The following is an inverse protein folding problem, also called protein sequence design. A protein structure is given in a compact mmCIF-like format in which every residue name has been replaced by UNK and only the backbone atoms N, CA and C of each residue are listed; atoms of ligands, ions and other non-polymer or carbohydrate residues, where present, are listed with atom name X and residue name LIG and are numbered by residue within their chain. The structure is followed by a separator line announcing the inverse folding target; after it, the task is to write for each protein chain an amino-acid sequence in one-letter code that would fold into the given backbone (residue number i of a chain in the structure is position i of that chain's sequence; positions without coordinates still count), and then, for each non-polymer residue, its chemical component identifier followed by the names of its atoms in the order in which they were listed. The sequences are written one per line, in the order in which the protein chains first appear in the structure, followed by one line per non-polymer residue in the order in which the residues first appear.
data_IF_017933239676
#
_entry.id   IF_017933239676
#
_cell.length_a   1.000
_cell.length_b   1.000
_cell.length_c   1.000
_cell.angle_alpha   90.00
_cell.angle_beta   90.00
_cell.angle_gamma   90.00
#
_symmetry.space_group_name_H-M   'P 1'
#
loop_
_entity.id
_entity.type
_entity.pdbx_description
1 polymer ?
#
# COMPACT_ATOMS: atom_id res chain seq x y z
N UNK A 1 -14.76 -1.86 19.62
CA UNK A 1 -14.45 -0.90 20.56
C UNK A 1 -14.46 -0.52 21.82
N UNK A 2 -14.78 -1.28 22.27
CA UNK A 2 -15.42 -0.80 23.57
C UNK A 2 -14.58 -2.06 25.03
N UNK A 3 -13.42 -2.36 24.46
CA UNK A 3 -12.25 -3.79 24.89
C UNK A 3 -11.22 -3.05 25.20
N UNK A 4 -10.62 -1.88 24.82
CA UNK A 4 -9.49 -1.35 25.28
C UNK A 4 -9.65 -0.51 26.04
N UNK A 5 -10.80 -0.35 26.95
CA UNK A 5 -10.60 0.76 28.20
C UNK A 5 -10.33 0.10 29.55
N UNK A 6 -10.01 -1.27 29.06
CA UNK A 6 -9.45 -1.70 30.79
C UNK A 6 -8.10 -2.69 30.96
N UNK A 7 -7.55 -2.48 29.56
CA UNK A 7 -5.66 -3.53 29.23
C UNK A 7 -4.68 -2.83 29.08
N UNK A 8 -4.17 -3.00 30.18
CA UNK A 8 -2.74 -2.49 30.42
C UNK A 8 -2.09 -1.53 29.55
N UNK A 9 -0.91 -0.17 29.80
CA UNK A 9 -0.74 0.70 29.14
C UNK A 9 0.19 0.01 27.61
N UNK A 10 0.77 -1.08 27.88
CA UNK A 10 1.14 -1.82 26.92
C UNK A 10 0.12 -2.12 25.45
N UNK A 11 -1.00 -2.33 25.94
CA UNK A 11 -1.79 -2.60 24.68
C UNK A 11 -2.41 -1.49 23.57
N UNK A 12 -2.33 -0.21 24.45
CA UNK A 12 -2.75 1.33 24.22
C UNK A 12 -1.12 1.55 23.32
N UNK A 13 -0.09 0.70 23.61
CA UNK A 13 0.85 1.46 22.38
C UNK A 13 1.09 0.92 21.64
N UNK A 14 1.18 -0.56 21.24
CA UNK A 14 1.08 -1.26 19.78
C UNK A 14 0.21 -0.83 18.94
N UNK A 15 -1.15 -1.10 19.20
CA UNK A 15 -2.24 -0.82 19.03
C UNK A 15 -2.42 1.03 18.35
N UNK A 16 -1.67 1.62 18.98
CA UNK A 16 -1.63 3.31 18.52
C UNK A 16 -0.83 3.31 17.26
N UNK A 17 0.00 2.93 17.49
CA UNK A 17 1.27 2.55 16.45
C UNK A 17 1.26 1.75 15.21
N UNK A 18 0.00 0.62 15.13
CA UNK A 18 -0.20 -0.36 14.35
C UNK A 18 -1.00 0.98 13.52
N UNK A 19 -1.87 1.61 14.26
CA UNK A 19 -3.47 2.57 13.58
C UNK A 19 -2.22 3.79 12.46
N UNK A 20 -1.35 4.11 13.46
CA UNK A 20 -0.51 5.25 13.17
C UNK A 20 0.01 4.55 11.69
N UNK A 21 0.90 3.79 11.34
CA UNK A 21 1.35 3.17 10.43
C UNK A 21 0.29 3.15 9.40
N UNK A 22 -0.93 2.46 9.62
CA UNK A 22 -1.58 2.14 8.41
C UNK A 22 -2.30 3.50 8.02
N UNK A 23 -2.66 4.29 9.30
CA UNK A 23 -3.33 5.99 8.37
C UNK A 23 -2.14 6.45 7.48
N UNK A 24 -0.76 6.74 8.08
CA UNK A 24 0.39 7.10 7.21
C UNK A 24 0.43 6.65 6.09
N UNK A 25 0.44 5.52 5.57
CA UNK A 25 0.38 4.28 4.55
C UNK A 25 -0.94 4.46 3.65
N UNK A 26 -1.81 4.90 4.16
CA UNK A 26 -3.19 5.31 3.72
C UNK A 26 -3.08 6.58 3.13
N UNK A 27 -2.62 7.55 3.40
CA UNK A 27 -2.38 9.36 3.44
C UNK A 27 -0.97 9.19 2.16
N UNK A 28 -0.47 8.49 2.26
CA UNK A 28 1.02 8.07 1.51
C UNK A 28 0.54 7.89 -0.02
N UNK A 29 -0.58 6.92 -0.26
CA UNK A 29 -1.33 6.50 -1.07
C UNK A 29 -2.02 7.05 -2.15
N UNK A 30 -2.80 7.62 -1.44
CA UNK A 30 -3.92 8.62 -1.85
C UNK A 30 -3.05 9.87 -2.45
N UNK A 31 -2.07 10.00 -1.72
CA UNK A 31 -1.17 11.05 -2.25
C UNK A 31 -0.24 10.95 -3.67
N UNK A 32 0.15 9.30 -3.57
CA UNK A 32 1.29 8.86 -4.54
C UNK A 32 0.01 8.76 -5.73
N UNK A 33 -1.25 7.96 -5.77
CA UNK A 33 -2.35 8.32 -6.83
C UNK A 33 -2.64 9.44 -7.57
N UNK A 34 -2.86 10.06 -6.71
CA UNK A 34 -3.08 11.48 -7.31
C UNK A 34 -1.98 12.30 -8.10
N UNK A 35 -0.82 11.93 -7.56
CA UNK A 35 0.43 12.35 -8.19
C UNK A 35 0.78 11.49 -9.68
N UNK A 36 0.37 10.66 -9.54
CA UNK A 36 0.59 9.35 -10.95
C UNK A 36 -0.61 9.66 -11.58
N UNK A 37 -1.60 10.24 -11.53
CA UNK A 37 -2.77 10.65 -12.52
C UNK A 37 -2.47 12.13 -12.88
N UNK A 38 -1.58 12.81 -12.24
CA UNK A 38 -1.52 14.24 -12.81
C UNK A 38 -0.65 13.91 -13.60
N UNK A 39 0.70 13.03 -13.57
CA UNK A 39 1.72 12.56 -14.17
C UNK A 39 1.94 12.15 -15.79
N UNK A 40 0.40 11.13 -15.48
CA UNK A 40 -0.22 10.36 -16.72
C UNK A 40 -0.67 11.82 -17.76
N UNK A 41 -1.72 12.47 -17.02
CA UNK A 41 -2.24 13.27 -17.82
C UNK A 41 -1.36 14.66 -18.37
N UNK A 42 -0.22 14.75 -17.74
CA UNK A 42 1.17 16.07 -18.27
C UNK A 42 1.73 14.77 -19.39
N UNK A 43 2.01 13.81 -19.27
CA UNK A 43 3.19 13.15 -20.51
C UNK A 43 4.13 13.49 -19.49
N UNK A 44 4.52 13.06 -18.29
CA UNK A 44 5.73 13.20 -17.49
C UNK A 44 5.52 11.79 -16.95
N UNK A 45 6.12 10.55 -17.48
CA UNK A 45 6.06 9.28 -16.62
C UNK A 45 7.67 9.17 -16.56
N UNK A 46 8.50 10.17 -16.49
CA UNK A 46 9.21 9.88 -15.79
C UNK A 46 9.42 10.16 -14.14
N UNK A 47 8.65 10.47 -13.65
CA UNK A 47 7.85 10.92 -12.53
C UNK A 47 7.26 9.44 -11.86
N UNK A 48 6.70 8.68 -12.58
CA UNK A 48 6.13 7.66 -11.90
C UNK A 48 7.22 6.70 -11.61
N UNK A 49 8.31 6.55 -11.87
CA UNK A 49 9.47 5.93 -11.47
C UNK A 49 9.54 5.73 -9.83
N UNK A 50 9.58 7.48 -9.48
CA UNK A 50 9.92 7.44 -8.45
C UNK A 50 8.90 7.55 -7.30
N UNK A 51 7.60 7.82 -7.81
CA UNK A 51 6.45 7.66 -6.92
C UNK A 51 5.76 5.90 -6.96
N UNK A 52 6.83 5.01 -7.98
CA UNK A 52 6.95 3.56 -7.68
C UNK A 52 7.72 2.87 -6.34
N UNK A 53 8.66 3.80 -6.65
CA UNK A 53 10.21 3.25 -5.28
C UNK A 53 9.16 4.32 -4.11
N UNK A 54 8.70 5.39 -3.78
CA UNK A 54 7.81 5.78 -2.56
C UNK A 54 6.94 4.66 -2.28
N UNK A 55 6.13 4.51 -3.31
CA UNK A 55 4.96 3.32 -3.12
C UNK A 55 5.64 1.81 -2.46
N UNK A 56 6.80 1.45 -2.77
CA UNK A 56 7.63 0.40 -2.12
C UNK A 56 8.08 0.58 -0.78
N UNK A 57 8.05 1.87 -0.58
CA UNK A 57 8.29 2.55 1.32
C UNK A 57 6.97 1.89 1.76
N UNK A 58 5.78 2.49 1.25
CA UNK A 58 4.52 2.23 1.87
C UNK A 58 4.02 0.97 1.78
N UNK A 59 4.35 0.25 0.79
CA UNK A 59 4.33 -1.19 1.09
C UNK A 59 4.58 -1.82 2.03
N UNK A 60 6.19 -1.72 2.46
CA UNK A 60 6.63 -2.13 3.48
C UNK A 60 6.10 -1.61 4.78
N UNK A 61 6.05 -0.31 5.01
CA UNK A 61 4.77 -0.01 6.44
C UNK A 61 4.32 -0.56 6.75
N UNK A 62 2.81 -0.90 5.84
CA UNK A 62 1.53 -1.77 5.73
C UNK A 62 1.89 -2.48 5.59
N UNK A 63 2.64 -3.21 5.52
CA UNK A 63 3.01 -4.99 5.63
C UNK A 63 3.43 -5.34 6.97
N UNK A 64 4.65 -4.56 7.34
CA UNK A 64 4.89 -4.41 8.79
C UNK A 64 3.46 -4.61 9.63
N UNK A 65 2.89 -3.22 10.03
CA UNK A 65 1.59 -3.03 10.75
C UNK A 65 0.53 -4.28 10.14
N UNK A 66 0.41 -4.95 9.08
CA UNK A 66 0.14 -6.15 9.23
C UNK A 66 0.36 -7.11 9.66
N UNK A 67 1.16 -7.43 10.13
CA UNK A 67 2.00 -8.47 10.83
C UNK A 67 2.02 -8.61 12.13
N UNK A 68 2.36 -7.34 12.61
CA UNK A 68 2.23 -7.11 14.00
C UNK A 68 0.73 -7.02 14.61
N UNK A 69 -0.14 -6.26 13.92
CA UNK A 69 -1.67 -6.78 14.34
C UNK A 69 -1.68 -8.00 14.73
N UNK A 70 -2.04 -9.42 13.90
CA UNK A 70 -2.26 -10.55 14.63
C UNK A 70 -1.28 -11.02 15.54
N UNK A 71 0.04 -10.77 15.50
CA UNK A 71 0.94 -11.39 16.71
C UNK A 71 0.18 -10.68 17.54
N UNK A 72 0.39 -9.41 17.98
CA UNK A 72 0.07 -8.63 19.08
C UNK A 72 -1.41 -9.15 19.49
N UNK A 73 -2.48 -8.92 18.77
CA UNK A 73 -3.70 -9.59 18.71
C UNK A 73 -3.96 -10.73 19.61
N UNK A 74 -2.93 -11.81 18.68
CA UNK A 74 -3.45 -13.04 19.00
C UNK A 74 -2.68 -13.03 21.10
N UNK A 75 -1.59 -12.36 21.25
CA UNK A 75 -0.88 -12.96 22.35
C UNK A 75 -2.23 -11.58 23.61
N UNK A 76 -2.66 -10.90 23.34
CA UNK A 76 -3.29 -10.55 24.20
C UNK A 76 -5.07 -10.35 24.14
N UNK A 77 -5.58 -10.95 23.34
CA UNK A 77 -6.92 -10.68 23.35
C UNK A 77 -7.47 -12.06 22.55
N UNK A 78 -7.15 -13.16 22.20
CA UNK A 78 -7.70 -14.29 21.92
C UNK A 78 -7.44 -15.26 22.97
N UNK A 79 -6.80 -14.99 23.93
CA UNK A 79 -7.04 -15.77 25.22
C UNK A 79 -8.33 -15.85 26.05
N UNK A 80 -8.84 -14.72 25.93
CA UNK A 80 -10.41 -14.87 26.17
C UNK A 80 -11.50 -15.48 25.30
N UNK A 81 -11.07 -16.00 23.79
CA UNK A 81 -11.92 -17.41 23.36
C UNK A 81 -12.82 -16.62 22.37
N UNK A 82 -13.60 -15.57 21.81
CA UNK A 82 -14.42 -15.06 21.46
C UNK A 82 -13.84 -13.52 20.63
N UNK A 83 -12.56 -13.79 19.80
CA UNK A 83 -12.39 -12.43 19.06
C UNK A 83 -11.98 -13.24 17.11
N UNK A 84 -12.81 -12.34 16.62
CA UNK A 84 -12.92 -12.86 14.81
C UNK A 84 -12.18 -11.62 14.17
N UNK A 85 -11.30 -11.89 13.15
CA UNK A 85 -10.55 -10.89 12.43
C UNK A 85 -11.50 -9.89 11.98
N UNK A 86 -11.78 -8.44 12.20
CA UNK A 86 -12.53 -7.72 11.48
C UNK A 86 -12.34 -7.83 10.10
N UNK A 87 -13.32 -7.55 9.23
CA UNK A 87 -13.85 -7.22 7.43
C UNK A 87 -12.59 -6.16 7.36
N UNK A 88 -11.91 -5.43 8.12
CA UNK A 88 -10.96 -4.26 8.04
C UNK A 88 -9.94 -4.69 7.85
N UNK A 89 -9.41 -5.68 8.63
CA UNK A 89 -8.15 -6.52 7.98
C UNK A 89 -7.64 -7.06 6.71
N UNK A 90 -8.60 -7.45 6.36
CA UNK A 90 -8.67 -8.13 4.57
C UNK A 90 -8.55 -6.73 4.10
N UNK A 91 -9.46 -5.52 4.29
CA UNK A 91 -9.70 -4.66 3.55
C UNK A 91 -8.07 -4.01 3.21
N UNK A 92 -7.03 -4.23 4.85
CA UNK A 92 -5.47 -3.69 4.32
C UNK A 92 -4.42 -4.54 3.46
N UNK A 93 -5.07 -5.81 3.50
CA UNK A 93 -4.45 -6.76 2.91
C UNK A 93 -4.74 -6.40 1.42
N UNK A 94 -5.84 -6.69 0.89
CA UNK A 94 -6.14 -5.74 0.03
C UNK A 94 -5.16 -4.93 -0.32
N UNK A 95 -5.34 -3.50 0.40
CA UNK A 95 -4.72 -2.37 -0.30
C UNK A 95 -3.63 -2.41 -0.69
N UNK A 96 -2.58 -3.60 0.13
CA UNK A 96 -1.41 -3.96 0.37
C UNK A 96 -1.18 -4.48 -1.15
N UNK A 97 -2.27 -5.88 -1.47
CA UNK A 97 -1.92 -6.26 -2.82
C UNK A 97 -1.84 -5.51 -4.11
N UNK A 98 -3.07 -4.57 -3.88
CA UNK A 98 -3.57 -3.37 -5.04
C UNK A 98 -1.93 -2.34 -5.29
N UNK A 99 -1.68 -1.81 -3.89
CA UNK A 99 -0.42 -1.50 -4.29
C UNK A 99 0.58 -1.75 -4.77
N UNK A 100 1.00 -3.29 -4.30
CA UNK A 100 2.44 -3.68 -5.23
C UNK A 100 1.82 -3.99 -6.74
N UNK A 101 0.66 -4.06 -7.28
CA UNK A 101 0.58 -4.00 -8.60
C UNK A 101 0.41 -2.95 -9.05
N UNK A 102 0.39 -1.59 -8.48
CA UNK A 102 0.60 -0.37 -9.09
C UNK A 102 2.38 0.09 -8.80
N UNK A 103 2.72 -0.69 -7.58
CA UNK A 103 4.37 -0.12 -7.69
C UNK A 103 4.72 -1.06 -8.92
N UNK A 104 4.63 -2.40 -9.24
CA UNK A 104 5.31 -3.01 -10.36
C UNK A 104 4.62 -1.75 -11.66
N UNK A 105 3.65 -1.77 -12.27
CA UNK A 105 3.40 -0.85 -13.30
C UNK A 105 3.92 0.44 -13.23
N UNK A 106 4.40 1.08 -12.35
CA UNK A 106 4.76 2.65 -12.32
C UNK A 106 5.84 2.41 -12.88
N UNK A 107 7.12 1.38 -12.33
CA UNK A 107 7.81 1.22 -12.31
C UNK A 107 8.41 0.61 -13.99
N UNK A 108 7.55 -0.27 -14.66
CA UNK A 108 7.43 -0.85 -15.95
C UNK A 108 6.83 0.17 -16.96
N UNK A 109 5.87 0.83 -16.41
CA UNK A 109 5.36 2.13 -17.82
C UNK A 109 6.28 2.69 -18.64
N UNK A 110 7.33 3.68 -18.19
CA UNK A 110 8.65 4.67 -18.60
C UNK A 110 8.67 3.75 -19.51
N UNK A 111 8.84 2.45 -20.29
CA UNK A 111 9.75 1.78 -20.62
C UNK A 111 9.14 1.44 -21.96
N UNK A 112 7.70 1.74 -21.70
CA UNK A 112 6.41 1.36 -22.88
C UNK A 112 5.90 2.50 -23.37
N UNK A 113 6.76 3.95 -22.63
CA UNK A 113 5.74 5.31 -23.10
C UNK A 113 5.75 5.60 -24.57
N UNK A 114 6.69 4.88 -25.08
CA UNK A 114 7.04 5.47 -27.08
C UNK A 114 5.76 4.48 -27.55
N UNK A 115 5.41 3.01 -26.77
CA UNK A 115 4.22 2.28 -27.15
C UNK A 115 3.00 3.29 -26.78
N UNK A 116 2.66 3.63 -25.86
CA UNK A 116 1.53 4.11 -25.45
C UNK A 116 1.14 5.43 -26.28
N UNK A 117 2.19 6.84 -26.27
CA UNK A 117 2.11 7.06 -27.65
C UNK A 117 1.52 7.25 -28.68
N UNK A 118 2.21 6.09 -28.95
CA UNK A 118 1.72 5.63 -30.51
C UNK A 118 3.29 6.13 -31.49
N UNK A 119 4.49 7.06 -30.54
CA UNK A 119 5.58 7.58 -31.07
C UNK A 119 6.83 6.46 -31.65
N UNK A 120 6.32 4.87 -31.26
CA UNK A 120 6.79 4.04 -31.91
C UNK A 120 7.19 3.85 -32.90
N UNK A 121 8.15 3.94 -33.71
CA UNK A 121 8.87 3.38 -34.93
C UNK A 121 8.24 2.52 -35.32
N UNK A 122 6.94 1.90 -36.28
CA UNK A 122 6.73 0.55 -36.94
C UNK A 122 7.86 0.03 -37.25
N UNK A 123 8.24 -1.17 -36.72
CA UNK A 123 9.34 -1.73 -37.14
C UNK A 123 8.68 -2.75 -37.70
N UNK A 124 8.77 -2.62 -39.39
CA UNK A 124 8.32 -3.23 -40.50
C UNK A 124 9.26 -4.41 -40.67
N UNK A 125 8.57 -5.70 -40.45
CA UNK A 125 9.81 -7.12 -40.25
C UNK A 125 9.49 -7.18 -41.49
N UNK A 126 10.40 -6.78 -42.40
CA UNK A 126 10.70 -6.82 -43.99
C UNK A 126 11.32 -8.32 -44.34
N UNK A 127 10.07 -9.30 -44.31
CA UNK A 127 10.79 -10.63 -44.64
C UNK A 127 10.89 -11.04 -45.76
#
# INVERSE_FOLDING_TARGET
MTICASLSPVCLGWAKATAALLIIGCILVAVCLLLSFLALCKRAVDFLRIIGFILLIAIIFQFIALIIFPVKFTETQIQDGDYEYSWSYGFGWGATILMMGCCLFFCCLPKYEDELYGDAKQTYIIG
#
